data_IF_085658531354
#
_entry.id   IF_085658531354
#
_cell.length_a   1.000
_cell.length_b   1.000
_cell.length_c   1.000
_cell.angle_alpha   90.00
_cell.angle_beta   90.00
_cell.angle_gamma   90.00
#
_symmetry.space_group_name_H-M   'P 1'
#
loop_
_entity.id
_entity.type
_entity.pdbx_description
1 polymer ?
#
# COMPACT_ATOMS: atom_id res chain seq x y z
N UNK A 1 -16.71 17.86 -51.42
CA UNK A 1 -15.48 18.63 -50.87
C UNK A 1 -15.98 19.78 -49.94
N UNK A 2 -15.38 19.83 -48.60
CA UNK A 2 -15.05 21.07 -47.85
C UNK A 2 -15.05 20.15 -46.76
N UNK A 3 -13.45 20.71 -46.18
CA UNK A 3 -12.59 20.53 -45.40
C UNK A 3 -13.05 22.06 -44.35
N UNK A 4 -13.33 22.28 -42.97
CA UNK A 4 -12.82 22.78 -41.84
C UNK A 4 -12.43 21.75 -40.78
N UNK A 5 -10.89 21.94 -40.64
CA UNK A 5 -10.59 21.73 -39.46
C UNK A 5 -10.78 22.21 -38.28
N UNK A 6 -10.26 21.50 -37.05
CA UNK A 6 -10.03 21.84 -35.86
C UNK A 6 -9.53 23.35 -35.48
N UNK A 7 -10.19 24.01 -34.60
CA UNK A 7 -9.86 25.10 -33.95
C UNK A 7 -8.69 24.57 -32.64
N UNK A 8 -7.58 24.67 -33.08
CA UNK A 8 -6.38 24.33 -32.25
C UNK A 8 -6.05 26.02 -31.89
N UNK A 9 -5.98 25.64 -30.44
CA UNK A 9 -5.25 27.21 -29.49
C UNK A 9 -3.93 27.41 -30.13
N UNK A 10 -4.03 29.00 -30.33
CA UNK A 10 -2.71 29.53 -30.66
C UNK A 10 -2.21 30.01 -29.07
N UNK A 11 -1.33 29.16 -29.26
CA UNK A 11 0.17 29.37 -28.54
C UNK A 11 0.89 30.78 -28.71
N UNK A 12 0.22 31.68 -28.19
CA UNK A 12 1.39 32.94 -28.52
C UNK A 12 2.69 32.89 -28.40
N UNK A 13 4.04 32.40 -29.44
CA UNK A 13 5.39 31.99 -28.80
C UNK A 13 5.77 34.11 -29.09
N UNK A 14 6.00 34.92 -28.56
CA UNK A 14 7.11 35.60 -28.48
C UNK A 14 8.30 35.20 -28.31
N UNK A 15 9.40 35.35 -29.31
CA UNK A 15 10.92 34.93 -29.59
C UNK A 15 11.19 35.54 -28.37
N UNK A 16 12.17 34.66 -26.92
CA UNK A 16 13.07 35.62 -26.43
C UNK A 16 14.32 35.98 -26.92
N UNK A 17 14.40 37.40 -26.72
CA UNK A 17 15.17 38.26 -27.66
C UNK A 17 16.46 38.37 -26.28
N UNK A 18 17.64 37.85 -26.43
CA UNK A 18 18.66 37.77 -25.64
C UNK A 18 19.41 39.13 -25.67
N UNK A 19 18.83 39.84 -24.98
CA UNK A 19 19.60 40.77 -25.17
C UNK A 19 21.52 41.01 -24.73
N UNK A 20 22.10 40.75 -25.56
CA UNK A 20 23.60 40.91 -25.25
C UNK A 20 23.94 42.28 -24.36
N UNK A 21 24.13 41.90 -22.90
CA UNK A 21 24.72 42.46 -22.35
C UNK A 21 25.99 42.79 -21.95
N UNK A 22 26.62 43.81 -22.72
CA UNK A 22 28.05 43.80 -22.61
C UNK A 22 28.87 44.11 -21.11
N UNK A 23 29.57 43.20 -21.02
CA UNK A 23 30.23 42.83 -20.02
C UNK A 23 31.51 43.92 -19.76
N UNK A 24 31.20 45.23 -19.32
CA UNK A 24 32.01 46.09 -18.92
C UNK A 24 33.11 44.88 -17.81
N UNK A 25 34.72 45.17 -18.25
CA UNK A 25 35.65 45.03 -17.31
C UNK A 25 35.74 45.62 -15.98
N UNK A 26 35.16 45.18 -14.81
CA UNK A 26 36.32 45.32 -14.02
C UNK A 26 35.57 44.52 -12.59
N UNK A 27 35.82 43.19 -12.70
CA UNK A 27 35.54 42.21 -11.89
C UNK A 27 37.17 41.94 -10.64
N UNK A 28 36.81 41.88 -9.58
CA UNK A 28 38.43 41.88 -9.42
C UNK A 28 38.54 40.40 -8.95
N UNK A 29 40.36 39.44 -9.14
CA UNK A 29 40.56 38.24 -9.57
C UNK A 29 40.80 37.68 -8.09
N UNK A 30 39.44 37.14 -8.20
CA UNK A 30 39.54 35.67 -7.06
C UNK A 30 40.20 35.07 -7.17
N UNK A 31 41.61 34.83 -7.24
CA UNK A 31 42.40 33.48 -7.37
C UNK A 31 41.20 32.24 -7.08
N UNK A 32 40.64 31.58 -7.64
CA UNK A 32 39.98 30.37 -6.77
C UNK A 32 40.64 29.30 -6.78
N UNK A 33 40.89 28.96 -4.81
CA UNK A 33 41.94 27.77 -4.70
C UNK A 33 41.03 26.70 -5.29
N UNK A 34 42.16 25.68 -5.67
CA UNK A 34 41.48 24.79 -6.26
C UNK A 34 40.99 24.06 -5.57
N UNK A 35 39.46 23.66 -5.63
CA UNK A 35 38.57 22.83 -4.32
C UNK A 35 39.04 21.57 -4.69
N UNK A 36 39.82 20.96 -3.73
CA UNK A 36 39.49 19.55 -3.87
C UNK A 36 38.05 19.20 -3.81
N UNK A 37 37.93 18.60 -4.55
CA UNK A 37 36.55 17.73 -5.03
C UNK A 37 36.58 16.09 -4.30
N UNK A 38 37.16 15.88 -3.41
CA UNK A 38 37.55 14.68 -3.15
C UNK A 38 35.97 14.12 -2.54
N UNK A 39 34.94 14.74 -3.41
CA UNK A 39 33.92 13.25 -3.97
C UNK A 39 34.13 12.18 -4.86
N UNK A 40 34.30 11.33 -4.32
CA UNK A 40 34.55 10.04 -5.06
C UNK A 40 33.04 9.67 -5.19
N UNK A 41 32.83 9.45 -6.90
CA UNK A 41 31.56 9.15 -7.15
C UNK A 41 30.90 8.16 -6.79
N UNK A 42 29.95 8.00 -5.66
CA UNK A 42 29.45 6.86 -4.96
C UNK A 42 29.05 6.00 -5.93
N UNK A 43 29.49 4.64 -5.53
CA UNK A 43 28.92 3.92 -6.40
C UNK A 43 27.56 2.80 -6.05
N UNK A 44 27.00 2.29 -7.27
CA UNK A 44 25.66 2.34 -7.31
C UNK A 44 25.10 1.42 -6.48
N UNK A 45 25.98 0.40 -5.99
CA UNK A 45 25.85 -0.64 -5.51
C UNK A 45 26.14 -0.82 -3.56
N UNK A 46 27.23 -0.08 -3.96
CA UNK A 46 27.65 0.49 -2.58
C UNK A 46 26.21 1.37 -1.84
N UNK A 47 25.57 2.24 -2.21
CA UNK A 47 24.68 2.96 -2.31
C UNK A 47 23.19 1.90 -1.84
N UNK A 48 23.05 0.94 -2.75
CA UNK A 48 21.87 0.07 -2.75
C UNK A 48 22.12 -0.66 -1.35
N UNK A 49 23.34 -1.33 -0.98
CA UNK A 49 24.01 -1.78 0.27
C UNK A 49 23.73 -1.19 1.91
N UNK A 50 23.98 0.34 1.37
CA UNK A 50 24.11 0.93 2.59
C UNK A 50 22.07 1.74 2.79
N UNK A 51 21.64 1.66 1.71
CA UNK A 51 19.90 1.63 1.89
C UNK A 51 19.33 0.19 2.31
N UNK A 52 19.96 -0.84 2.31
CA UNK A 52 19.58 -2.02 2.83
C UNK A 52 19.79 -1.93 4.28
N UNK A 53 21.31 -1.64 4.78
CA UNK A 53 21.43 -1.28 6.49
C UNK A 53 20.76 -1.15 7.02
N UNK A 54 20.66 0.83 6.70
CA UNK A 54 20.12 1.48 7.08
C UNK A 54 18.62 1.32 6.95
N UNK A 55 17.98 1.07 6.29
CA UNK A 55 16.45 0.61 6.27
C UNK A 55 16.32 -0.93 6.78
N UNK A 56 17.06 -1.32 7.26
CA UNK A 56 16.94 -3.37 8.47
C UNK A 56 17.58 -2.63 9.57
N UNK A 57 17.89 -1.48 9.52
CA UNK A 57 18.49 -0.88 10.79
C UNK A 57 17.35 0.15 11.66
N UNK A 58 16.64 0.94 10.87
CA UNK A 58 15.13 1.28 11.29
C UNK A 58 13.80 0.42 10.93
N UNK A 59 14.11 -0.77 10.29
CA UNK A 59 12.93 -1.80 11.29
C UNK A 59 12.84 -2.81 12.06
N UNK A 60 14.67 -3.24 12.77
CA UNK A 60 14.36 -3.52 13.82
C UNK A 60 13.92 -2.70 15.23
N UNK A 61 13.52 -1.15 15.28
CA UNK A 61 12.85 -0.69 15.94
C UNK A 61 11.44 -0.64 15.64
N UNK A 62 11.08 -1.06 14.92
CA UNK A 62 9.25 -1.37 14.41
C UNK A 62 8.49 -2.15 14.89
N UNK A 63 8.19 -2.35 16.60
CA UNK A 63 7.35 -3.11 16.94
C UNK A 63 5.67 -3.74 15.95
N UNK A 64 5.23 -4.36 15.71
CA UNK A 64 4.17 -4.28 15.21
C UNK A 64 3.14 -4.43 15.68
N UNK A 65 2.03 -3.55 15.58
CA UNK A 65 1.13 -3.43 16.32
C UNK A 65 -0.28 -4.00 16.42
N UNK A 66 -0.30 -4.26 14.69
CA UNK A 66 -2.10 -4.89 14.07
C UNK A 66 -1.85 -5.13 12.59
N UNK A 67 -2.17 -5.67 11.89
CA UNK A 67 -2.76 -6.01 10.92
C UNK A 67 -3.94 -5.52 10.76
N UNK A 68 -4.09 -4.87 9.80
CA UNK A 68 -5.32 -4.03 9.02
C UNK A 68 -6.00 -4.34 7.43
N UNK A 69 -7.03 -5.05 7.07
CA UNK A 69 -8.15 -5.05 6.30
C UNK A 69 -8.60 -4.19 6.22
N UNK A 70 -9.01 -3.29 5.39
CA UNK A 70 -9.81 -2.03 4.83
C UNK A 70 -10.77 -2.37 3.14
N UNK A 71 -11.71 -2.72 3.67
CA UNK A 71 -12.73 -3.10 2.05
C UNK A 71 -13.65 -2.25 2.27
N UNK A 72 -13.61 -1.31 1.16
CA UNK A 72 -14.17 -0.24 0.15
C UNK A 72 -15.40 -1.03 -0.62
N UNK A 73 -16.60 -0.78 0.02
CA UNK A 73 -17.93 -1.03 -0.88
C UNK A 73 -18.09 -0.04 -1.50
N UNK A 74 -17.42 0.55 -2.81
CA UNK A 74 -18.78 1.50 -3.95
C UNK A 74 -19.84 1.09 -4.63
N UNK A 75 -20.47 1.52 -5.30
CA UNK A 75 -21.60 1.15 -5.45
C UNK A 75 -21.05 0.51 -7.19
N UNK A 76 -20.11 0.69 -7.40
CA UNK A 76 -19.72 0.38 -8.92
C UNK A 76 -18.26 -0.27 -8.74
N UNK A 77 -17.45 -0.44 -7.33
CA UNK A 77 -16.48 -1.52 -7.53
C UNK A 77 -16.05 -2.02 -6.06
N UNK A 78 -15.54 -2.90 -5.61
CA UNK A 78 -14.90 -2.53 -4.42
C UNK A 78 -13.43 -2.36 -4.47
N UNK A 79 -12.59 -2.19 -2.86
CA UNK A 79 -11.11 -2.15 -2.74
C UNK A 79 -10.97 -2.67 -1.68
N UNK A 80 -10.07 -3.67 -1.49
CA UNK A 80 -9.63 -3.79 -0.72
C UNK A 80 -7.63 -3.31 -0.55
N UNK A 81 -7.46 -2.65 0.76
CA UNK A 81 -6.49 -2.85 1.22
C UNK A 81 -6.08 -3.75 2.54
N UNK A 82 -4.54 -3.98 2.36
CA UNK A 82 -4.07 -4.54 3.35
C UNK A 82 -2.39 -3.73 3.69
N UNK A 83 -3.29 -3.86 5.12
CA UNK A 83 -2.11 -2.86 6.01
C UNK A 83 -1.23 -3.51 7.19
N UNK A 84 -0.07 -3.15 7.49
CA UNK A 84 0.64 -2.99 8.69
C UNK A 84 0.48 -1.57 9.54
N UNK A 85 0.66 -2.02 10.86
CA UNK A 85 0.72 -0.51 11.71
C UNK A 85 1.87 -1.29 12.95
N UNK A 86 2.56 0.05 12.59
CA UNK A 86 3.98 -0.18 13.45
C UNK A 86 3.85 0.97 14.15
N UNK A 87 4.46 0.26 15.68
CA UNK A 87 4.80 1.56 16.84
C UNK A 87 6.62 1.90 16.65
N UNK A 88 6.58 3.19 16.59
CA UNK A 88 8.09 2.89 16.81
C UNK A 88 8.85 3.11 18.09
N UNK A 89 9.79 2.31 18.89
CA UNK A 89 9.73 2.27 20.34
C UNK A 89 11.10 3.28 20.48
N UNK A 90 11.40 3.81 19.50
CA UNK A 90 12.64 4.92 19.78
C UNK A 90 12.12 6.16 20.21
N UNK A 91 10.89 6.60 19.63
CA UNK A 91 9.74 7.87 20.09
C UNK A 91 9.47 8.00 21.41
N UNK A 92 9.51 6.44 22.06
CA UNK A 92 8.97 6.46 23.64
C UNK A 92 11.10 6.55 24.36
N UNK A 93 11.46 7.91 24.74
CA UNK A 93 12.15 7.77 25.41
C UNK A 93 11.92 7.43 27.19
N UNK A 94 12.38 5.96 27.25
CA UNK A 94 12.03 5.70 28.76
C UNK A 94 13.30 7.05 29.77
N UNK A 95 12.90 7.98 29.75
CA UNK A 95 13.59 8.86 30.92
C UNK A 95 12.54 9.05 31.88
N UNK A 96 13.07 9.25 33.39
CA UNK A 96 12.20 9.70 34.50
C UNK A 96 11.19 10.78 34.35
N UNK A 97 11.21 11.71 33.55
CA UNK A 97 10.67 13.14 33.03
C UNK A 97 9.42 12.59 31.64
N UNK A 98 8.61 11.29 31.98
CA UNK A 98 8.16 10.82 30.87
C UNK A 98 6.70 11.66 30.57
N UNK A 99 6.74 12.27 29.16
CA UNK A 99 5.25 13.25 28.91
C UNK A 99 4.23 12.16 28.18
N UNK A 100 3.49 11.91 29.15
CA UNK A 100 2.77 10.74 29.14
C UNK A 100 1.60 11.32 28.05
N UNK A 101 1.41 12.70 27.12
CA UNK A 101 0.80 13.75 26.42
C UNK A 101 1.36 12.72 25.13
N UNK A 102 2.68 13.12 24.65
CA UNK A 102 3.41 12.68 23.32
C UNK A 102 3.19 11.29 23.54
N UNK A 103 3.73 10.38 24.49
CA UNK A 103 3.41 9.03 24.24
C UNK A 103 2.14 8.33 24.09
N UNK A 104 0.81 9.22 24.41
CA UNK A 104 -0.21 8.90 24.36
C UNK A 104 -0.34 9.21 22.57
N UNK A 105 -0.21 10.25 21.95
CA UNK A 105 -0.25 10.95 20.96
C UNK A 105 0.38 9.81 19.88
N UNK A 106 1.56 9.71 20.43
CA UNK A 106 2.17 8.87 19.32
C UNK A 106 1.43 7.28 19.09
N UNK A 107 1.13 6.65 20.50
CA UNK A 107 0.56 5.25 20.49
C UNK A 107 -0.85 5.58 19.15
N UNK A 108 -1.36 6.49 19.97
CA UNK A 108 -2.61 6.75 19.20
C UNK A 108 -2.52 6.92 17.55
N UNK A 109 -1.95 7.21 17.05
CA UNK A 109 -1.44 7.13 16.07
C UNK A 109 -0.38 6.23 14.91
N UNK A 110 -0.39 4.88 14.92
CA UNK A 110 0.54 4.38 14.56
C UNK A 110 1.50 4.55 13.02
N UNK A 111 2.45 4.21 13.04
CA UNK A 111 2.75 4.24 11.74
C UNK A 111 2.14 3.00 10.76
N UNK A 112 1.99 3.95 9.40
CA UNK A 112 1.22 2.47 8.60
C UNK A 112 2.02 2.74 6.89
N UNK A 113 2.01 0.78 6.70
CA UNK A 113 2.55 0.50 5.74
C UNK A 113 1.57 -0.44 4.74
N UNK A 114 1.79 0.24 3.64
CA UNK A 114 0.26 -0.41 2.67
C UNK A 114 1.52 -1.92 2.03
N UNK A 115 0.84 -2.88 2.55
CA UNK A 115 1.60 -4.49 2.19
C UNK A 115 1.10 -4.46 0.17
N UNK A 116 -0.67 -4.23 0.40
CA UNK A 116 -1.30 -4.49 -0.76
C UNK A 116 -2.36 -4.30 -0.87
N UNK A 117 -2.94 -3.35 -2.41
CA UNK A 117 -4.20 -2.71 -2.50
C UNK A 117 -4.74 -3.97 -3.92
N UNK A 118 -5.55 -4.14 -3.78
CA UNK A 118 -6.54 -4.80 -4.79
C UNK A 118 -7.91 -3.77 -4.83
N UNK A 119 -8.91 -4.29 -6.15
CA UNK A 119 -9.52 -4.29 -6.59
C UNK A 119 -10.35 -5.05 -7.27
N UNK A 120 -11.74 -5.15 -7.33
CA UNK A 120 -12.27 -6.04 -8.71
C UNK A 120 -11.74 -5.81 -9.84
N UNK A 121 -11.37 -4.89 -10.37
CA UNK A 121 -10.66 -3.98 -11.10
C UNK A 121 -9.74 -4.68 -11.57
N UNK A 122 -8.48 -5.11 -10.64
CA UNK A 122 -7.68 -5.35 -10.75
C UNK A 122 -7.24 -7.08 -11.09
N UNK A 123 -8.51 -7.50 -10.88
CA UNK A 123 -8.61 -9.06 -11.07
C UNK A 123 -8.74 -9.33 -12.61
N UNK A 124 -9.20 -8.70 -13.11
CA UNK A 124 -9.93 -8.29 -14.64
C UNK A 124 -11.27 -8.52 -15.28
N UNK A 125 -11.91 -7.74 -13.85
CA UNK A 125 -13.66 -7.86 -14.39
C UNK A 125 -13.78 -6.43 -14.42
N UNK A 126 -14.54 -5.64 -15.77
CA UNK A 126 -14.35 -4.86 -16.13
C UNK A 126 -15.95 -3.84 -16.22
N UNK A 127 -16.18 -3.11 -16.31
CA UNK A 127 -17.43 -1.88 -16.42
C UNK A 127 -18.18 -2.30 -15.31
N UNK A 128 -19.54 -3.32 -15.73
CA UNK A 128 -20.43 -3.71 -15.56
C UNK A 128 -20.27 -5.09 -14.61
N UNK A 129 -19.42 -6.00 -15.07
CA UNK A 129 -18.89 -6.99 -14.67
C UNK A 129 -18.55 -6.98 -13.08
N UNK A 130 -17.68 -5.68 -12.73
CA UNK A 130 -17.41 -5.33 -11.54
C UNK A 130 -19.07 -5.45 -10.16
N UNK A 131 -20.00 -5.44 -10.75
CA UNK A 131 -21.02 -5.36 -10.04
C UNK A 131 -21.20 -6.88 -9.48
N UNK A 132 -21.20 -7.92 -10.50
CA UNK A 132 -21.70 -9.40 -10.19
C UNK A 132 -21.28 -9.73 -9.04
N UNK A 133 -22.20 -11.16 -8.18
CA UNK A 133 -21.89 -11.43 -7.52
C UNK A 133 -20.65 -12.27 -6.96
N UNK A 134 -20.61 -13.62 -8.47
CA UNK A 134 -19.45 -13.60 -8.82
C UNK A 134 -18.41 -13.27 -8.97
N UNK A 135 -17.75 -12.28 -9.44
CA UNK A 135 -16.54 -10.90 -8.94
C UNK A 135 -16.41 -10.69 -8.08
N UNK A 136 -17.05 -10.56 -6.35
CA UNK A 136 -17.60 -10.82 -5.02
C UNK A 136 -16.49 -11.65 -4.87
N UNK A 137 -17.06 -12.82 -5.08
CA UNK A 137 -16.92 -14.40 -4.58
C UNK A 137 -15.48 -14.50 -5.07
N UNK A 138 -14.91 -14.42 -6.29
CA UNK A 138 -13.33 -14.58 -6.62
C UNK A 138 -12.53 -13.33 -5.72
N UNK A 139 -12.93 -12.41 -5.64
CA UNK A 139 -11.97 -11.19 -4.98
C UNK A 139 -11.98 -11.56 -3.63
N UNK A 140 -13.24 -12.29 -2.71
CA UNK A 140 -12.53 -12.46 -1.42
C UNK A 140 -11.90 -13.73 -1.14
N UNK A 141 -12.00 -14.65 -1.93
CA UNK A 141 -11.50 -16.07 -1.92
C UNK A 141 -9.42 -15.70 -2.81
N UNK A 142 -9.57 -14.61 -3.85
CA UNK A 142 -8.32 -13.79 -4.01
C UNK A 142 -7.39 -12.99 -2.84
N UNK A 143 -8.54 -12.46 -2.35
CA UNK A 143 -7.46 -11.68 -1.22
C UNK A 143 -7.53 -12.62 0.23
N UNK A 144 -8.49 -13.73 0.68
CA UNK A 144 -7.99 -14.32 1.60
C UNK A 144 -7.12 -15.33 1.61
N UNK A 145 -7.28 -15.78 0.14
CA UNK A 145 -5.87 -16.79 -0.14
C UNK A 145 -4.46 -16.05 -0.04
N UNK A 146 -4.52 -15.01 -0.29
CA UNK A 146 -3.08 -13.94 -0.36
C UNK A 146 -2.92 -13.52 1.33
N UNK A 147 -3.70 -13.23 1.85
CA UNK A 147 -3.64 -12.35 3.50
C UNK A 147 -2.89 -13.88 3.99
N UNK A 148 -3.75 -15.00 3.70
CA UNK A 148 -3.72 -16.24 4.31
C UNK A 148 -2.23 -16.72 4.12
N UNK A 149 -1.93 -16.88 3.40
CA UNK A 149 -0.53 -17.18 2.90
C UNK A 149 0.74 -16.37 3.23
N UNK A 150 0.66 -14.98 3.16
CA UNK A 150 1.19 -14.10 3.68
C UNK A 150 1.18 -13.85 5.49
N UNK A 151 -0.12 -14.66 6.00
CA UNK A 151 0.49 -14.48 7.45
C UNK A 151 0.68 -16.11 8.15
N UNK A 152 0.76 -17.05 7.25
CA UNK A 152 1.66 -18.18 7.15
C UNK A 152 3.04 -18.08 6.83
N UNK A 153 3.34 -17.39 6.00
CA UNK A 153 4.83 -17.40 5.46
C UNK A 153 5.17 -16.27 5.97
N UNK A 154 4.85 -15.08 6.90
CA UNK A 154 6.30 -14.09 7.25
C UNK A 154 6.14 -13.05 6.23
N UNK A 155 6.65 -13.42 4.87
CA UNK A 155 7.07 -12.50 4.32
C UNK A 155 6.19 -12.90 2.31
N UNK A 156 5.55 -11.62 1.79
CA UNK A 156 5.14 -11.70 0.35
C UNK A 156 6.27 -11.92 -0.67
N UNK A 157 7.70 -11.48 0.20
CA UNK A 157 8.65 -11.92 -1.60
C UNK A 157 9.28 -13.51 -1.50
N UNK A 158 9.08 -14.19 -0.12
CA UNK A 158 9.39 -16.00 -0.25
C UNK A 158 8.61 -16.18 -1.19
N UNK A 159 7.03 -16.00 -0.90
CA UNK A 159 5.92 -16.45 -1.83
C UNK A 159 6.00 -16.62 -3.44
N UNK A 160 7.25 -15.36 -4.13
CA UNK A 160 7.27 -15.56 -5.17
C UNK A 160 8.28 -16.22 -5.30
N UNK A 161 9.37 -16.21 -4.90
CA UNK A 161 10.57 -17.35 -4.67
C UNK A 161 10.27 -18.66 -5.09
N UNK A 162 9.33 -18.72 -3.78
CA UNK A 162 8.95 -20.49 -3.92
C UNK A 162 7.88 -20.91 -4.88
N UNK A 163 7.05 -19.78 -5.70
CA UNK A 163 6.72 -19.99 -6.85
C UNK A 163 7.23 -20.01 -8.39
N UNK A 164 8.44 -19.56 -8.41
CA UNK A 164 9.85 -19.75 -9.22
C UNK A 164 10.47 -20.45 -9.05
N UNK A 165 11.07 -21.50 -7.74
CA UNK A 165 10.98 -23.03 -7.57
C UNK A 165 10.41 -24.04 -7.88
N UNK A 166 9.20 -24.26 -7.99
CA UNK A 166 8.25 -24.67 -8.33
C UNK A 166 7.86 -24.95 -9.71
N UNK A 167 8.29 -24.06 -10.55
CA UNK A 167 8.37 -24.38 -11.78
C UNK A 167 9.36 -24.81 -12.21
N UNK A 168 10.13 -24.75 -11.79
CA UNK A 168 11.27 -25.40 -12.24
C UNK A 168 11.33 -27.01 -11.13
N UNK A 169 10.58 -28.11 -11.94
CA UNK A 169 10.45 -29.28 -10.79
C UNK A 169 11.59 -30.23 -11.54
N UNK A 170 12.31 -30.48 -10.49
CA UNK A 170 12.36 -32.28 -10.11
C UNK A 170 11.26 -32.78 -9.44
N UNK A 171 10.58 -33.30 -9.63
CA UNK A 171 10.08 -34.50 -8.99
C UNK A 171 10.60 -34.98 -8.23
N UNK A 172 10.27 -34.71 -6.57
CA UNK A 172 11.01 -36.06 -5.91
C UNK A 172 10.10 -36.82 -5.13
N UNK A 173 9.90 -37.85 -5.59
CA UNK A 173 9.06 -39.10 -5.32
C UNK A 173 9.53 -39.22 -3.76
N UNK A 174 8.74 -39.01 -2.64
CA UNK A 174 8.15 -39.85 -1.43
C UNK A 174 7.38 -39.07 -0.87
N UNK A 175 6.19 -39.98 -0.35
CA UNK A 175 4.97 -39.97 -0.22
C UNK A 175 5.40 -39.89 1.48
N UNK A 176 5.46 -38.29 2.21
CA UNK A 176 5.60 -38.13 3.35
C UNK A 176 4.90 -37.26 3.86
N UNK A 177 3.94 -37.75 4.96
CA UNK A 177 2.62 -37.10 5.72
C UNK A 177 3.21 -35.28 5.93
N UNK A 178 2.32 -34.48 5.66
CA UNK A 178 2.37 -33.43 6.09
C UNK A 178 1.95 -33.28 7.29
N UNK A 179 2.90 -32.81 8.05
CA UNK A 179 2.45 -33.15 9.80
C UNK A 179 2.38 -31.61 9.62
N UNK A 180 1.02 -31.16 10.92
CA UNK A 180 0.41 -30.36 11.63
C UNK A 180 1.78 -29.70 11.93
N UNK A 181 2.10 -28.33 11.24
CA UNK A 181 2.80 -27.44 11.79
C UNK A 181 3.26 -26.30 11.13
N UNK A 182 3.04 -24.65 11.25
CA UNK A 182 2.75 -23.95 12.74
C UNK A 182 1.97 -23.18 12.87
N UNK A 183 0.82 -23.06 13.71
CA UNK A 183 0.43 -22.05 14.36
C UNK A 183 0.91 -20.58 13.92
N UNK A 184 1.80 -20.29 13.58
CA UNK A 184 2.56 -18.93 13.88
C UNK A 184 1.22 -17.94 14.94
N UNK A 185 1.86 -18.52 15.90
CA UNK A 185 0.99 -17.84 17.37
C UNK A 185 1.04 -15.81 16.94
N UNK A 186 -0.30 -16.05 16.88
CA UNK A 186 -0.57 -14.29 15.73
C UNK A 186 0.27 -13.33 16.43
N UNK A 187 1.17 -12.59 16.20
CA UNK A 187 2.40 -11.89 16.28
C UNK A 187 1.49 -10.60 16.65
N UNK A 188 0.77 -10.40 15.41
CA UNK A 188 -0.59 -9.29 15.80
C UNK A 188 -1.53 -9.27 15.93
N UNK A 189 -2.76 -8.98 16.52
CA UNK A 189 -4.01 -8.59 16.23
C UNK A 189 -4.28 -8.41 14.42
N UNK A 190 -5.65 -8.86 14.34
CA UNK A 190 -6.35 -8.81 12.97
C UNK A 190 -7.48 -8.09 12.77
N UNK A 191 -7.45 -6.46 12.23
CA UNK A 191 -8.59 -5.81 12.34
C UNK A 191 -9.56 -6.01 10.79
N UNK A 192 -10.21 -6.16 10.64
CA UNK A 192 -10.99 -5.98 9.64
C UNK A 192 -12.44 -5.24 9.32
N UNK A 193 -12.18 -3.91 8.46
CA UNK A 193 -12.70 -3.08 8.79
C UNK A 193 -13.44 -2.66 7.32
N UNK A 194 -14.64 -2.30 7.05
CA UNK A 194 -15.29 -2.59 6.12
C UNK A 194 -16.00 -0.62 5.98
N UNK A 195 -16.35 -0.19 4.67
CA UNK A 195 -16.66 1.40 4.49
C UNK A 195 -17.74 1.28 3.46
N UNK A 196 -18.77 1.59 3.50
CA UNK A 196 -19.71 1.28 2.49
C UNK A 196 -21.15 0.60 2.19
N UNK A 197 -22.08 0.92 2.11
CA UNK A 197 -23.29 0.56 2.15
C UNK A 197 -23.92 -0.19 0.62
N UNK A 198 -22.89 -0.77 -0.15
CA UNK A 198 -23.01 -1.40 -1.46
C UNK A 198 -23.92 -2.86 -1.32
N UNK A 199 -25.00 -3.22 -2.20
CA UNK A 199 -25.58 -4.48 -1.96
C UNK A 199 -24.51 -5.54 -2.23
N UNK A 200 -23.30 -5.03 -2.70
CA UNK A 200 -22.07 -6.13 -2.67
C UNK A 200 -21.49 -6.68 -1.26
N UNK A 201 -21.45 -6.05 -0.57
CA UNK A 201 -21.24 -5.67 0.85
C UNK A 201 -21.41 -7.23 1.32
N UNK A 202 -22.62 -7.55 1.17
CA UNK A 202 -23.86 -8.94 2.13
C UNK A 202 -23.19 -9.71 1.23
N UNK A 203 -22.91 -9.95 0.19
CA UNK A 203 -22.32 -11.02 -0.49
C UNK A 203 -20.97 -11.53 -0.90
N UNK A 204 -20.27 -9.88 -0.63
CA UNK A 204 -18.68 -9.98 0.28
C UNK A 204 -18.50 -10.66 1.96
N UNK A 205 -19.35 -10.60 2.57
CA UNK A 205 -19.49 -11.43 4.28
C UNK A 205 -19.96 -12.26 4.23
N UNK A 206 -20.68 -12.67 2.96
CA UNK A 206 -21.43 -14.39 2.88
C UNK A 206 -20.13 -15.26 2.18
N UNK A 207 -19.94 -14.69 1.34
CA UNK A 207 -18.44 -15.46 1.32
C UNK A 207 -17.07 -15.43 1.84
N UNK A 208 -16.96 -14.64 2.75
CA UNK A 208 -16.13 -14.65 3.95
C UNK A 208 -16.22 -15.66 4.96
N UNK A 209 -17.66 -15.60 5.24
CA UNK A 209 -17.85 -16.95 6.08
C UNK A 209 -18.16 -17.98 5.36
N UNK A 210 -18.20 -18.08 3.89
CA UNK A 210 -18.11 -19.14 3.20
C UNK A 210 -16.62 -20.39 3.28
N UNK A 211 -16.47 -20.95 2.35
CA UNK A 211 -15.64 -21.69 1.45
C UNK A 211 -14.41 -20.64 1.24
N UNK A 212 -14.63 -19.46 0.49
CA UNK A 212 -13.75 -18.56 0.12
C UNK A 212 -12.70 -17.84 1.33
N UNK A 213 -13.67 -18.04 2.93
CA UNK A 213 -12.92 -16.80 3.65
C UNK A 213 -12.12 -18.37 4.38
N UNK A 214 -12.24 -19.45 4.31
CA UNK A 214 -12.23 -20.49 5.34
C UNK A 214 -10.94 -19.83 5.72
N UNK A 215 -9.71 -19.89 5.04
CA UNK A 215 -8.38 -19.79 5.45
C UNK A 215 -7.65 -18.65 5.95
N UNK A 216 -9.41 -17.19 5.97
CA UNK A 216 -8.35 -16.09 6.72
C UNK A 216 -9.19 -15.94 7.93
N UNK A 217 -10.90 -16.45 7.97
CA UNK A 217 -11.30 -16.21 8.99
C UNK A 217 -10.79 -16.02 10.60
N UNK A 218 -9.84 -17.51 10.86
CA UNK A 218 -9.41 -18.24 11.82
C UNK A 218 -8.34 -16.67 12.04
N UNK A 219 -7.96 -16.10 11.58
CA UNK A 219 -7.03 -15.15 11.81
C UNK A 219 -7.78 -13.48 11.98
N UNK A 220 -9.31 -13.22 11.61
CA UNK A 220 -9.67 -12.26 12.27
C UNK A 220 -9.99 -12.04 13.65
N UNK A 221 -9.56 -10.62 14.41
CA UNK A 221 -10.01 -10.54 15.92
C UNK A 221 -11.06 -9.26 15.72
N UNK A 222 -11.26 -8.62 15.23
CA UNK A 222 -11.71 -7.53 15.50
C UNK A 222 -12.13 -7.22 14.04
N UNK A 223 -13.79 -7.21 14.30
CA UNK A 223 -14.84 -6.64 12.97
C UNK A 223 -15.29 -5.16 13.11
N UNK A 224 -15.22 -3.97 12.33
CA UNK A 224 -15.60 -3.11 12.46
C UNK A 224 -15.84 -2.39 11.30
N UNK A 225 -17.09 -1.15 11.35
CA UNK A 225 -17.78 -0.36 10.62
C UNK A 225 -17.24 0.92 10.29
N UNK A 226 -16.65 1.13 9.42
CA UNK A 226 -16.28 2.30 9.36
C UNK A 226 -16.56 3.39 8.11
N UNK A 227 -17.96 3.26 7.78
CA UNK A 227 -19.13 4.12 7.17
C UNK A 227 -18.89 5.13 7.36
N UNK A 228 -18.63 6.15 6.72
CA UNK A 228 -18.72 8.00 7.38
C UNK A 228 -19.83 8.42 7.12
N UNK A 229 -20.50 8.85 8.20
CA UNK A 229 -22.08 9.70 8.01
C UNK A 229 -21.61 11.35 8.69
N UNK A 230 -22.41 12.63 7.86
CA UNK A 230 -22.05 13.73 7.61
C UNK A 230 -23.28 14.26 8.61
N UNK A 231 -23.03 14.65 9.50
CA UNK A 231 -24.20 15.58 10.54
C UNK A 231 -24.42 16.94 10.15
N UNK A 232 -25.19 17.54 8.84
CA UNK A 232 -25.14 19.01 8.28
C UNK A 232 -24.11 19.56 7.50
N UNK A 233 -23.08 18.42 7.50
CA UNK A 233 -21.85 19.21 6.27
C UNK A 233 -22.40 18.97 4.79
N UNK A 234 -21.61 19.26 4.02
CA UNK A 234 -21.95 20.36 2.61
C UNK A 234 -23.26 19.24 1.76
N UNK A 235 -23.85 20.05 1.07
CA UNK A 235 -25.11 19.93 0.59
C UNK A 235 -24.26 18.47 -0.80
N UNK A 236 -25.62 17.86 -0.39
CA UNK A 236 -25.56 16.01 -1.39
C UNK A 236 -25.70 16.70 -2.91
N UNK A 237 -25.17 16.14 -3.90
CA UNK A 237 -25.99 16.38 -5.42
C UNK A 237 -27.24 16.00 -5.13
N UNK A 238 -27.61 16.74 -6.23
CA UNK A 238 -29.42 16.83 -6.99
C UNK A 238 -29.91 15.51 -7.00
N UNK A 239 -31.09 14.83 -6.58
CA UNK A 239 -31.23 13.94 -6.47
C UNK A 239 -31.77 13.40 -8.73
N UNK A 240 -31.38 12.52 -9.07
CA UNK A 240 -31.32 12.57 -10.39
C UNK A 240 -32.71 12.13 -10.90
N UNK A 241 -33.34 12.73 -12.20
CA UNK A 241 -34.68 12.11 -12.46
C UNK A 241 -33.84 10.90 -13.75
N UNK A 242 -33.86 10.07 -13.36
CA UNK A 242 -33.96 8.99 -14.38
C UNK A 242 -35.15 8.37 -14.63
#
# INVERSE_FOLDING_TARGET
MLSIRSKLLSFNTKPLIFNQFRLASTLPNIKAAPAVSSVKPIDGDELKEQIIRETSAASANLELAKYAIHVQFKKHNIKVCFSEYFIDTTKIPITDNLDYHRLIKESIKPIHRLRFKTSIGSIGFNNSAKREPEAVNILCRYVSNKIAAYLKTGDLLELKKSITKSKSGKFVNDGGYINESPVIKKKAPLYFSFKGTSKNKRVFMDALLGPEGEQLVPYIDVVFDKTARKHGGNKGKSVRRV
#
